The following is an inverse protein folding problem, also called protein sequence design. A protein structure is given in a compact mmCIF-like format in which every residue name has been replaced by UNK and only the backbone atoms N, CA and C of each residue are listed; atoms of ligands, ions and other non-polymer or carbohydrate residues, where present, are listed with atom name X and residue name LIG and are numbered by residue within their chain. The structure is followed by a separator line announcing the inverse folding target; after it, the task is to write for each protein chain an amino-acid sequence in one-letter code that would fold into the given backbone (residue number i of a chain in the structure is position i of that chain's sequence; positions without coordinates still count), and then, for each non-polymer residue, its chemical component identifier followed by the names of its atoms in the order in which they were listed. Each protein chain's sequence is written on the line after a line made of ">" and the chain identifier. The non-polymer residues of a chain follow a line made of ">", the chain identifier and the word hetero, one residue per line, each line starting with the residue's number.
data_IF_779885239858
#
_entry.id   IF_779885239858
#
_cell.length_a   1.000
_cell.length_b   1.000
_cell.length_c   1.000
_cell.angle_alpha   90.00
_cell.angle_beta   90.00
_cell.angle_gamma   90.00
#
_symmetry.space_group_name_H-M   'P 1'
#
loop_
_entity.id
_entity.type
_entity.pdbx_description
1 polymer ?
#
# COMPACT_ATOMS: atom_id res chain seq x y z
N UNK A 1 8.50 0.58 -4.93
CA UNK A 1 8.02 1.79 -5.22
C UNK A 1 6.80 1.61 -5.18
N UNK A 2 5.87 2.20 -3.70
CA UNK A 2 4.70 1.98 -3.23
C UNK A 2 3.60 3.57 -3.91
N UNK A 3 2.68 2.96 -3.55
CA UNK A 3 1.55 4.38 -4.31
C UNK A 3 0.20 4.29 -3.99
N UNK A 4 -0.54 4.86 -3.87
CA UNK A 4 -1.67 4.97 -3.31
C UNK A 4 -2.69 5.47 -4.18
N UNK A 5 -3.77 4.26 -4.50
CA UNK A 5 -4.61 4.59 -5.39
C UNK A 5 -5.79 4.10 -5.80
N UNK A 6 -7.02 4.73 -5.58
CA UNK A 6 -8.32 4.15 -4.87
C UNK A 6 -8.71 3.66 -3.46
N UNK A 7 -8.37 4.40 -2.98
CA UNK A 7 -8.33 3.97 -1.11
C UNK A 7 -7.27 2.92 -0.68
N UNK A 8 -6.56 2.27 -2.24
CA UNK A 8 -5.91 0.80 -1.70
C UNK A 8 -4.26 1.66 -1.73
N UNK A 9 -3.32 0.38 -1.51
CA UNK A 9 -2.10 0.45 -1.43
C UNK A 9 -1.67 -0.19 -2.72
N UNK A 10 -0.54 0.54 -3.32
CA UNK A 10 0.15 -0.87 -4.70
C UNK A 10 1.46 -0.82 -4.62
N UNK A 11 1.89 -1.82 -5.14
CA UNK A 11 3.09 -1.55 -5.42
C UNK A 11 3.71 -1.84 -6.49
N UNK A 12 4.33 -0.56 -7.50
CA UNK A 12 4.69 -0.38 -8.76
C UNK A 12 5.99 -1.20 -9.26
N UNK A 13 5.59 -2.20 -10.22
CA UNK A 13 6.72 -3.31 -10.69
C UNK A 13 7.13 -2.36 -12.21
N UNK A 14 6.51 -1.67 -13.37
CA UNK A 14 6.52 -0.95 -14.19
C UNK A 14 5.97 -0.24 -14.49
N UNK A 15 6.44 0.93 -15.79
CA UNK A 15 6.08 2.08 -15.83
C UNK A 15 6.02 2.42 -17.39
N UNK A 16 5.01 2.58 -18.19
CA UNK A 16 5.17 2.83 -19.50
C UNK A 16 4.73 4.41 -19.79
N UNK A 17 5.20 4.66 -20.90
CA UNK A 17 4.65 5.81 -21.30
C UNK A 17 3.58 5.73 -22.57
N UNK A 18 2.43 6.44 -22.60
CA UNK A 18 1.59 6.46 -23.17
C UNK A 18 1.37 7.47 -24.38
N UNK A 19 2.12 8.83 -24.00
CA UNK A 19 2.73 9.50 -24.97
C UNK A 19 3.84 10.64 -24.96
N UNK A 20 4.75 10.42 -25.77
CA UNK A 20 5.92 11.27 -25.60
C UNK A 20 5.65 12.97 -25.37
N UNK A 21 4.35 13.53 -25.73
CA UNK A 21 4.64 14.91 -25.37
C UNK A 21 3.08 15.42 -24.23
N UNK A 22 2.74 14.25 -23.69
CA UNK A 22 1.66 15.24 -22.51
C UNK A 22 1.77 14.25 -21.31
N UNK A 23 2.89 13.83 -21.10
CA UNK A 23 3.37 13.11 -19.61
C UNK A 23 3.10 11.78 -18.95
N UNK A 24 1.46 11.77 -19.76
CA UNK A 24 0.97 10.69 -19.41
C UNK A 24 1.20 8.93 -19.20
N UNK A 25 1.47 8.83 -18.06
CA UNK A 25 1.82 7.30 -17.69
C UNK A 25 1.27 6.21 -17.46
N UNK A 26 1.35 4.90 -17.59
CA UNK A 26 0.50 3.74 -17.29
C UNK A 26 1.57 3.31 -16.05
N UNK A 27 1.15 2.63 -14.71
CA UNK A 27 1.93 2.58 -13.49
C UNK A 27 0.97 0.86 -13.87
N UNK A 28 1.88 -0.15 -13.51
CA UNK A 28 1.30 -1.23 -13.76
C UNK A 28 1.98 -2.25 -12.02
N UNK A 29 0.66 -2.44 -11.22
CA UNK A 29 0.96 -2.99 -9.95
C UNK A 29 0.48 -3.71 -9.35
N UNK A 30 0.78 -4.22 -8.20
CA UNK A 30 0.53 -5.86 -7.53
C UNK A 30 0.17 -4.97 -6.23
N UNK A 31 -1.45 -5.76 -5.82
CA UNK A 31 -1.74 -4.96 -4.45
C UNK A 31 -1.07 -5.52 -3.33
N UNK A 32 -0.68 -4.28 -2.38
CA UNK A 32 0.29 -4.37 -1.44
C UNK A 32 -0.79 -4.29 0.14
N UNK A 33 -1.87 -4.05 -0.32
CA UNK A 33 -2.86 -3.89 1.03
C UNK A 33 -3.59 -5.11 1.33
N UNK A 34 -4.38 -5.58 2.22
CA UNK A 34 -4.95 -6.86 2.39
C UNK A 34 -6.32 -6.95 1.42
N UNK A 35 -7.15 -5.79 1.54
CA UNK A 35 -8.10 -5.79 0.28
C UNK A 35 -7.68 -6.21 -1.11
N UNK A 36 -6.47 -5.69 -1.35
CA UNK A 36 -6.27 -5.66 -2.81
C UNK A 36 -4.85 -6.84 -3.00
N UNK A 37 -4.62 -7.78 -2.04
CA UNK A 37 -3.44 -8.95 -1.82
C UNK A 37 -3.61 -9.62 -3.34
N UNK A 38 -2.34 -10.10 -3.97
CA UNK A 38 -2.47 -10.39 -5.08
C UNK A 38 -3.63 -10.05 -6.62
N UNK A 39 -3.98 -8.74 -6.00
CA UNK A 39 -4.46 -8.48 -7.42
C UNK A 39 -3.34 -7.43 -8.15
N UNK A 40 -3.72 -7.49 -9.82
CA UNK A 40 -2.97 -7.00 -10.07
C UNK A 40 -3.41 -5.35 -11.08
N UNK A 41 -3.03 -5.20 -10.89
CA UNK A 41 -3.83 -3.68 -11.92
C UNK A 41 -2.51 -2.88 -12.48
N UNK A 42 -3.63 -1.88 -13.75
CA UNK A 42 -2.90 -0.70 -14.73
C UNK A 42 -3.35 0.77 -14.20
N UNK A 43 -2.46 1.29 -13.97
CA UNK A 43 -3.27 2.92 -13.11
C UNK A 43 -2.40 3.70 -14.42
N UNK A 44 -3.69 5.01 -15.03
CA UNK A 44 -3.44 5.76 -15.98
C UNK A 44 -3.47 7.23 -14.91
N UNK A 45 -1.95 7.77 -15.09
CA UNK A 45 -1.87 8.72 -14.48
C UNK A 45 -2.58 10.23 -14.72
N UNK A 46 -3.33 10.59 -15.90
CA UNK A 46 -4.33 11.07 -16.28
C UNK A 46 -6.23 10.87 -16.10
N UNK A 47 -6.13 9.56 -15.55
CA UNK A 47 -7.86 8.78 -15.21
C UNK A 47 -7.50 8.10 -13.81
N UNK A 48 -6.30 8.30 -12.68
CA UNK A 48 -6.61 8.12 -11.89
C UNK A 48 -5.57 8.68 -10.64
N UNK A 49 -5.82 9.51 -9.42
CA UNK A 49 -4.74 9.80 -8.56
C UNK A 49 -4.20 8.86 -8.05
N UNK A 50 -2.91 8.70 -8.21
CA UNK A 50 -1.67 8.05 -8.15
C UNK A 50 -1.10 9.21 -7.31
N UNK A 51 -1.06 8.68 -5.92
CA UNK A 51 0.00 9.55 -4.89
C UNK A 51 1.04 8.72 -4.86
N UNK A 52 2.33 9.23 -5.12
CA UNK A 52 3.19 8.41 -4.54
C UNK A 52 3.82 8.25 -2.85
N UNK A 53 3.61 7.13 -2.08
CA UNK A 53 3.94 6.91 -0.51
C UNK A 53 5.31 7.04 -0.57
N UNK A 54 5.95 8.02 0.53
CA UNK A 54 7.32 7.79 0.76
C UNK A 54 7.26 6.85 2.47
N UNK A 55 8.04 5.91 2.33
CA UNK A 55 7.96 5.27 3.61
C UNK A 55 8.94 5.96 4.71
N UNK A 56 9.40 7.03 4.63
CA UNK A 56 10.18 7.95 5.52
C UNK A 56 9.00 8.47 5.92
N UNK A 57 8.03 9.27 5.88
CA UNK A 57 7.14 9.94 6.11
C UNK A 57 5.99 9.36 6.97
N UNK A 58 6.04 7.66 6.98
CA UNK A 58 5.14 7.59 7.88
C UNK A 58 5.09 7.74 9.42
N UNK A 59 4.23 7.91 9.53
CA UNK A 59 4.01 8.54 11.07
C UNK A 59 3.41 7.24 11.76
N UNK A 60 4.47 6.51 13.24
CA UNK A 60 3.85 5.70 13.90
C UNK A 60 2.83 6.61 14.37
N UNK A 61 1.60 6.38 14.80
CA UNK A 61 0.36 6.07 15.90
C UNK A 61 0.23 5.53 16.69
N UNK A 62 0.23 5.44 17.98
CA UNK A 62 0.12 4.63 19.22
C UNK A 62 -1.73 4.34 19.00
N UNK A 63 -2.10 2.91 19.09
CA UNK A 63 -3.48 2.54 19.00
C UNK A 63 -3.59 2.46 20.89
N UNK A 64 -4.66 3.60 20.93
CA UNK A 64 -5.52 4.33 22.34
C UNK A 64 -6.76 3.16 22.11
N UNK A 65 -6.92 2.36 21.39
CA UNK A 65 -8.22 1.58 21.20
C UNK A 65 -8.40 1.15 22.23
N UNK A 66 -9.61 0.64 23.26
CA UNK A 66 -10.10 -0.16 24.03
C UNK A 66 -9.62 -1.76 23.76
N UNK A 67 -9.60 -1.82 22.41
CA UNK A 67 -8.65 -3.57 22.49
C UNK A 67 -6.93 -4.11 22.31
N UNK A 68 -6.36 -2.54 22.59
CA UNK A 68 -4.97 -2.77 22.04
C UNK A 68 -4.35 -3.30 23.35
N UNK A 69 -4.91 -3.32 24.56
CA UNK A 69 -4.44 -4.20 25.63
C UNK A 69 -4.35 -5.89 25.18
N UNK A 70 -5.67 -6.66 24.75
CA UNK A 70 -6.20 -7.41 24.48
C UNK A 70 -5.48 -7.96 22.97
N UNK A 71 -4.93 -7.30 21.95
CA UNK A 71 -4.43 -7.36 20.79
C UNK A 71 -3.00 -7.66 21.19
N UNK A 72 -2.37 -7.05 21.89
CA UNK A 72 -0.94 -7.05 22.64
C UNK A 72 -0.76 -8.46 23.06
N UNK A 73 -1.69 -8.73 24.21
CA UNK A 73 -1.60 -9.99 25.00
C UNK A 73 -1.66 -11.35 23.70
N UNK A 74 -2.48 -11.42 22.78
CA UNK A 74 -2.56 -12.33 22.18
C UNK A 74 -1.37 -12.74 21.12
N UNK A 75 -0.84 -11.22 20.48
CA UNK A 75 0.37 -11.16 19.78
C UNK A 75 1.52 -12.21 20.64
N UNK A 76 1.65 -11.67 22.27
CA UNK A 76 2.71 -11.85 22.97
C UNK A 76 2.58 -13.59 23.21
N UNK A 77 1.49 -14.01 23.39
CA UNK A 77 1.16 -15.67 23.48
C UNK A 77 1.26 -16.39 22.39
N UNK A 78 1.31 -15.58 20.90
CA UNK A 78 1.57 -16.41 19.88
C UNK A 78 2.81 -16.82 19.77
N UNK A 79 3.57 -15.59 20.11
CA UNK A 79 4.89 -15.37 19.75
C UNK A 79 5.66 -16.32 20.62
N UNK A 80 5.16 -16.46 22.11
CA UNK A 80 5.75 -17.96 22.39
C UNK A 80 5.55 -18.99 22.61
N UNK A 81 4.79 -19.21 21.89
CA UNK A 81 4.16 -20.58 20.73
C UNK A 81 5.24 -21.36 19.97
N UNK A 82 5.31 -19.83 19.29
CA UNK A 82 6.88 -20.36 17.89
C UNK A 82 8.21 -20.33 18.47
N UNK A 83 8.44 -20.34 19.86
CA UNK A 83 9.74 -20.34 20.26
C UNK A 83 10.01 -22.28 20.92
#
# INVERSE_FOLDING_TARGET
>A
MRVLCRDAEWLVHRVDKLDHTGGSQIAHCTGADEMVRGHQAAFVTDLDQVVQIDPKETRLTRDTSHGFHKGKLFLGAQLRQMT
#
